data_IF_365689560938
#
_entry.id   IF_365689560938
#
_cell.length_a   1.000
_cell.length_b   1.000
_cell.length_c   1.000
_cell.angle_alpha   90.00
_cell.angle_beta   90.00
_cell.angle_gamma   90.00
#
_symmetry.space_group_name_H-M   'P 1'
#
loop_
_entity.id
_entity.type
_entity.pdbx_description
1 polymer ?
#
# COMPACT_ATOMS: atom_id res chain seq x y z
N UNK A 1 -21.26 8.09 26.84
CA UNK A 1 -21.89 6.84 25.84
C UNK A 1 -21.06 6.84 24.69
N UNK A 2 -20.92 5.35 24.01
CA UNK A 2 -20.40 5.39 23.12
C UNK A 2 -21.63 5.19 22.33
N UNK A 3 -21.45 5.43 21.23
CA UNK A 3 -21.95 5.42 19.97
C UNK A 3 -21.76 4.62 18.54
N UNK A 4 -21.77 3.34 18.34
CA UNK A 4 -21.34 2.56 17.41
C UNK A 4 -22.38 2.55 16.28
N UNK A 5 -21.23 2.97 14.88
CA UNK A 5 -21.95 3.49 13.94
C UNK A 5 -21.60 2.53 12.41
N UNK A 6 -22.73 1.20 12.72
CA UNK A 6 -22.49 0.14 11.50
C UNK A 6 -22.62 0.43 10.38
N UNK A 7 -22.08 0.79 9.39
CA UNK A 7 -22.61 1.00 8.36
C UNK A 7 -22.57 -0.11 7.12
N UNK A 8 -23.59 -0.46 6.65
CA UNK A 8 -23.78 -2.18 6.01
C UNK A 8 -23.88 -1.89 4.36
N UNK A 9 -24.10 -0.47 4.10
CA UNK A 9 -23.80 -0.38 2.55
C UNK A 9 -22.84 0.65 1.77
N UNK A 10 -21.98 0.15 0.95
CA UNK A 10 -21.27 0.85 -0.23
C UNK A 10 -21.66 2.00 -0.64
N UNK A 11 -22.02 3.18 0.52
CA UNK A 11 -21.71 4.42 0.22
C UNK A 11 -20.79 5.48 0.71
N UNK A 12 -20.35 6.50 -0.46
CA UNK A 12 -19.04 6.51 -0.48
C UNK A 12 -19.88 8.73 -0.32
N UNK A 13 -19.88 8.72 0.89
CA UNK A 13 -20.54 10.29 0.73
C UNK A 13 -20.68 11.06 2.25
N UNK A 14 -21.24 11.82 2.40
CA UNK A 14 -21.23 12.62 3.98
C UNK A 14 -22.10 12.49 4.58
N UNK A 15 -22.56 11.78 5.67
CA UNK A 15 -23.78 11.85 6.14
C UNK A 15 -24.03 11.89 7.53
N UNK A 16 -24.83 12.63 8.19
CA UNK A 16 -24.72 13.23 9.58
C UNK A 16 -25.60 12.91 10.19
N UNK A 17 -24.61 12.38 11.50
CA UNK A 17 -25.38 11.64 12.29
C UNK A 17 -26.08 12.40 13.31
N UNK A 18 -27.61 12.41 13.92
CA UNK A 18 -27.81 13.65 15.10
C UNK A 18 -27.88 12.72 16.13
N UNK A 19 -27.18 12.53 17.28
CA UNK A 19 -27.26 12.04 18.62
C UNK A 19 -28.56 12.73 19.44
N UNK A 20 -29.24 11.97 19.89
CA UNK A 20 -30.02 13.15 20.37
C UNK A 20 -30.47 11.94 21.88
N UNK A 21 -30.21 12.82 22.89
CA UNK A 21 -30.34 12.39 24.36
C UNK A 21 -31.87 12.76 24.67
N UNK A 22 -32.25 11.45 24.92
CA UNK A 22 -33.69 11.65 25.41
C UNK A 22 -33.80 11.95 27.28
N UNK A 23 -34.94 13.10 27.51
CA UNK A 23 -35.40 13.46 28.94
C UNK A 23 -35.36 12.35 29.55
N UNK A 24 -34.67 11.98 30.34
CA UNK A 24 -34.50 11.15 31.86
C UNK A 24 -35.15 10.80 33.35
N UNK A 25 -36.04 10.66 33.82
CA UNK A 25 -36.94 11.30 35.46
C UNK A 25 -36.19 12.02 36.02
N UNK A 26 -34.65 12.54 36.04
CA UNK A 26 -33.88 13.56 36.71
C UNK A 26 -33.05 14.12 35.78
N UNK A 27 -33.30 14.01 34.31
CA UNK A 27 -32.69 14.88 33.67
C UNK A 27 -33.43 15.53 32.34
N UNK A 28 -33.35 17.21 31.89
CA UNK A 28 -33.57 18.13 30.92
C UNK A 28 -33.21 17.10 29.50
N UNK A 29 -34.24 16.95 28.53
CA UNK A 29 -33.67 16.43 27.39
C UNK A 29 -32.31 17.35 26.79
N UNK A 30 -31.56 16.82 26.23
CA UNK A 30 -30.17 17.58 25.74
C UNK A 30 -30.50 17.88 24.55
N UNK A 31 -29.38 19.36 23.98
CA UNK A 31 -29.46 19.76 22.68
C UNK A 31 -29.27 18.46 21.81
N UNK A 32 -29.91 18.56 20.53
CA UNK A 32 -29.53 17.52 19.54
C UNK A 32 -27.98 17.92 18.94
N UNK A 33 -27.29 17.01 19.15
CA UNK A 33 -25.56 17.06 18.42
C UNK A 33 -25.45 16.28 17.02
N UNK A 34 -24.88 17.49 15.92
CA UNK A 34 -24.65 16.98 15.03
C UNK A 34 -23.14 16.75 14.61
N UNK A 35 -23.08 15.14 14.43
CA UNK A 35 -21.74 14.71 13.91
C UNK A 35 -21.62 14.31 12.35
N UNK A 36 -20.94 15.35 11.80
CA UNK A 36 -20.98 15.18 10.32
C UNK A 36 -19.82 13.88 10.18
N UNK A 37 -20.26 12.35 9.41
CA UNK A 37 -19.21 11.27 9.11
C UNK A 37 -18.79 11.41 7.85
N UNK A 38 -17.85 11.08 7.62
CA UNK A 38 -16.95 10.97 6.41
C UNK A 38 -17.10 9.67 5.80
N UNK A 39 -18.22 8.61 4.91
CA UNK A 39 -17.58 7.86 4.92
C UNK A 39 -17.38 7.54 3.41
N UNK A 40 -15.89 6.86 3.72
CA UNK A 40 -15.09 6.82 2.17
C UNK A 40 -14.90 5.11 1.73
N UNK A 41 -15.18 4.88 0.68
CA UNK A 41 -15.19 3.25 0.51
C UNK A 41 -13.39 3.05 0.58
N UNK A 42 -12.98 1.67 1.50
CA UNK A 42 -11.91 1.28 0.84
C UNK A 42 -12.55 -0.09 -0.14
N UNK A 43 -11.58 -0.29 -0.90
CA UNK A 43 -11.45 -1.11 -1.95
C UNK A 43 -10.59 -2.14 -1.28
N UNK A 44 -10.74 -3.36 -1.49
CA UNK A 44 -10.00 -4.15 -1.29
C UNK A 44 -9.34 -5.08 -2.60
N UNK A 45 -8.14 -5.82 -2.64
CA UNK A 45 -8.01 -6.38 -3.81
C UNK A 45 -7.08 -7.91 -3.37
N UNK A 46 -7.45 -8.65 -3.99
CA UNK A 46 -6.45 -9.90 -3.36
C UNK A 46 -6.14 -10.88 -3.93
N UNK A 47 -4.63 -11.93 -4.09
CA UNK A 47 -4.85 -13.06 -4.21
C UNK A 47 -4.52 -14.21 -3.18
N UNK A 48 -4.95 -15.34 -3.63
CA UNK A 48 -5.01 -16.15 -2.85
C UNK A 48 -4.08 -17.47 -4.03
N UNK A 49 -3.02 -18.45 -3.42
CA UNK A 49 -2.59 -19.10 -3.99
C UNK A 49 -2.14 -20.82 -3.15
N UNK A 50 -1.93 -21.36 -3.64
CA UNK A 50 -1.43 -22.56 -2.54
C UNK A 50 0.04 -22.66 -2.64
N UNK A 51 0.69 -22.43 -1.39
CA UNK A 51 1.70 -22.22 -1.18
C UNK A 51 2.99 -23.33 -1.33
N UNK A 52 2.19 -24.70 -1.47
CA UNK A 52 2.93 -25.94 -1.82
C UNK A 52 2.80 -26.38 -3.47
N UNK A 53 2.23 -25.45 -4.03
CA UNK A 53 2.02 -25.59 -5.92
C UNK A 53 3.34 -24.62 -6.17
N UNK A 54 3.91 -24.82 -7.24
CA UNK A 54 4.42 -24.13 -8.18
C UNK A 54 4.16 -23.81 -9.73
N UNK A 55 3.25 -24.28 -10.01
CA UNK A 55 2.49 -23.96 -10.95
C UNK A 55 1.75 -22.05 -11.50
N UNK A 56 2.57 -21.75 -12.33
CA UNK A 56 1.53 -20.26 -12.48
C UNK A 56 0.34 -20.15 -12.48
N UNK A 57 -0.55 -21.27 -12.55
CA UNK A 57 -2.15 -21.06 -12.74
C UNK A 57 -2.40 -21.20 -11.64
N UNK A 58 -1.68 -21.56 -10.28
CA UNK A 58 -2.25 -21.92 -9.19
C UNK A 58 -2.40 -20.42 -8.57
N UNK A 59 -2.46 -19.24 -8.67
CA UNK A 59 -2.95 -17.93 -8.14
C UNK A 59 -3.77 -17.62 -8.56
N UNK A 60 -4.61 -17.23 -7.79
CA UNK A 60 -6.35 -16.72 -7.64
C UNK A 60 -7.01 -15.48 -7.45
N UNK A 61 -6.81 -14.92 -8.43
CA UNK A 61 -7.47 -13.19 -7.94
C UNK A 61 -8.83 -13.26 -7.09
N UNK A 62 -8.70 -12.51 -6.19
CA UNK A 62 -10.24 -12.39 -5.24
C UNK A 62 -10.84 -11.23 -4.83
N UNK A 63 -11.49 -11.06 -4.12
CA UNK A 63 -12.10 -9.82 -3.53
C UNK A 63 -12.14 -8.90 -4.82
N UNK A 64 -11.94 -7.39 -4.98
CA UNK A 64 -12.37 -6.48 -5.95
C UNK A 64 -11.40 -6.48 -7.33
N UNK A 65 -10.23 -7.55 -6.83
CA UNK A 65 -9.12 -8.00 -8.03
C UNK A 65 -10.48 -9.42 -9.00
N UNK A 66 -10.97 -10.17 -8.47
CA UNK A 66 -12.01 -11.29 -8.89
C UNK A 66 -12.52 -10.94 -10.16
N UNK A 67 -12.34 -11.45 -11.57
CA UNK A 67 -12.58 -11.38 -12.83
C UNK A 67 -12.10 -10.46 -13.69
N UNK A 68 -10.27 -9.61 -13.00
CA UNK A 68 -9.61 -9.01 -13.42
C UNK A 68 -9.12 -9.72 -14.83
N UNK A 69 -9.04 -9.09 -16.30
CA UNK A 69 -8.46 -9.76 -17.11
C UNK A 69 -6.63 -10.12 -16.82
N UNK A 70 -6.13 -10.77 -17.46
CA UNK A 70 -4.74 -10.61 -17.26
C UNK A 70 -3.48 -9.78 -17.73
N UNK A 71 -2.79 -8.97 -17.18
CA UNK A 71 -1.99 -7.95 -17.17
C UNK A 71 -1.16 -7.92 -18.91
N UNK A 72 -1.13 -7.62 -19.88
CA UNK A 72 -0.20 -7.39 -20.86
C UNK A 72 1.28 -6.75 -20.59
N UNK A 73 2.04 -7.25 -20.52
CA UNK A 73 3.49 -7.15 -20.23
C UNK A 73 3.86 -6.27 -21.11
N UNK A 74 5.02 -4.86 -20.82
CA UNK A 74 5.38 -4.18 -21.55
C UNK A 74 7.05 -5.01 -22.18
N UNK A 75 6.65 -5.29 -23.57
CA UNK A 75 7.54 -6.16 -24.24
C UNK A 75 8.91 -5.07 -25.03
N UNK A 76 10.15 -5.27 -25.17
CA UNK A 76 10.90 -4.20 -26.10
C UNK A 76 11.03 -2.91 -26.26
N UNK A 77 10.68 -1.86 -24.30
CA UNK A 77 10.56 -1.08 -24.20
C UNK A 77 8.61 -0.40 -24.86
N UNK A 78 8.25 -1.24 -24.88
CA UNK A 78 6.80 -0.84 -25.08
C UNK A 78 5.88 -0.67 -24.15
N UNK A 79 4.40 -0.08 -24.14
CA UNK A 79 3.95 -0.27 -23.25
C UNK A 79 3.12 -0.77 -23.03
N UNK A 80 3.04 -1.73 -21.13
CA UNK A 80 2.20 -2.84 -20.78
C UNK A 80 0.90 -2.22 -20.61
N UNK A 81 0.02 -2.80 -20.12
CA UNK A 81 -1.60 -2.46 -19.27
C UNK A 81 -2.35 -3.52 -18.48
N UNK A 82 -2.59 -3.57 -17.39
CA UNK A 82 -2.92 -4.02 -16.47
C UNK A 82 -3.84 -3.23 -16.28
N UNK A 83 -5.20 -4.36 -15.66
CA UNK A 83 -6.68 -3.74 -15.23
C UNK A 83 -6.22 -2.88 -13.63
N UNK A 84 -5.55 -3.07 -13.28
CA UNK A 84 -4.68 -2.16 -11.95
C UNK A 84 -4.21 -0.33 -12.37
N UNK A 85 -3.90 -0.42 -13.61
CA UNK A 85 -3.00 1.25 -13.67
C UNK A 85 -3.72 2.36 -13.43
N UNK A 86 -5.23 2.03 -13.08
CA UNK A 86 -6.27 3.45 -12.57
C UNK A 86 -7.07 3.07 -11.45
N UNK A 87 -6.44 2.30 -10.77
CA UNK A 87 -6.63 1.61 -9.41
C UNK A 87 -5.74 2.09 -8.21
N UNK A 88 -5.97 2.59 -7.23
CA UNK A 88 -5.05 2.97 -6.17
C UNK A 88 -4.88 1.72 -5.42
N UNK A 89 -3.54 1.55 -5.29
CA UNK A 89 -2.17 2.50 -5.08
C UNK A 89 -1.75 2.45 -6.39
N UNK A 90 -2.02 1.59 -7.42
CA UNK A 90 -1.07 1.48 -8.31
C UNK A 90 -1.29 2.56 -9.32
N UNK A 91 -2.11 3.43 -9.19
CA UNK A 91 -2.47 4.59 -10.18
C UNK A 91 -1.74 5.58 -9.69
N UNK A 92 -1.60 5.58 -8.51
CA UNK A 92 -0.28 6.61 -8.09
C UNK A 92 1.39 6.19 -7.86
N UNK A 93 1.60 5.02 -8.63
CA UNK A 93 2.84 4.82 -8.97
C UNK A 93 3.11 5.53 -10.43
N UNK A 94 4.61 6.72 -9.84
CA UNK A 94 4.83 7.73 -10.50
C UNK A 94 6.31 7.55 -10.50
N UNK A 95 7.37 7.71 -11.65
CA UNK A 95 8.77 7.80 -12.14
C UNK A 95 8.97 9.53 -11.78
N UNK A 96 10.05 8.90 -10.94
CA UNK A 96 10.41 10.01 -10.55
C UNK A 96 11.89 10.72 -10.55
N UNK A 97 12.61 11.16 -10.83
CA UNK A 97 14.10 11.58 -10.61
C UNK A 97 14.73 11.98 -9.21
N UNK A 98 15.77 11.46 -8.74
CA UNK A 98 15.82 12.02 -7.62
C UNK A 98 16.68 11.83 -7.04
N UNK A 99 17.54 11.84 -5.54
CA UNK A 99 18.86 12.14 -5.61
C UNK A 99 19.78 10.58 -5.95
N UNK A 100 19.02 9.42 -5.33
CA UNK A 100 18.74 8.17 -5.44
C UNK A 100 18.91 7.98 -6.81
N UNK A 101 18.79 8.62 -7.85
CA UNK A 101 18.84 8.08 -9.18
C UNK A 101 17.03 8.06 -9.88
N UNK A 102 16.67 7.08 -10.98
CA UNK A 102 15.13 7.06 -11.40
C UNK A 102 14.52 6.11 -10.16
N UNK A 103 13.63 6.95 -9.45
CA UNK A 103 12.73 6.42 -8.69
C UNK A 103 11.27 5.93 -8.88
N UNK A 104 10.79 4.92 -8.29
CA UNK A 104 8.82 5.01 -8.41
C UNK A 104 8.38 5.36 -6.80
N UNK A 105 7.50 6.80 -7.13
CA UNK A 105 6.83 7.18 -6.01
C UNK A 105 6.09 6.02 -5.48
N UNK A 106 5.65 5.07 -4.41
CA UNK A 106 4.81 4.23 -4.24
C UNK A 106 3.87 5.17 -3.54
N UNK A 107 2.66 4.80 -3.21
CA UNK A 107 1.68 5.56 -2.21
C UNK A 107 1.56 4.63 -1.27
N UNK A 108 1.12 5.08 0.01
CA UNK A 108 0.86 4.45 1.10
C UNK A 108 -0.51 3.22 0.75
N UNK A 109 -0.37 2.30 1.25
CA UNK A 109 -1.26 0.86 0.93
C UNK A 109 -1.19 0.49 2.48
N UNK A 110 -2.59 -0.21 2.41
CA UNK A 110 -2.57 -1.30 4.04
C UNK A 110 -2.86 -2.48 3.41
N UNK A 111 -2.22 -3.72 4.13
CA UNK A 111 -2.39 -4.88 3.70
C UNK A 111 -2.55 -6.14 4.52
N UNK A 112 -3.00 -6.92 3.98
CA UNK A 112 -3.37 -8.24 5.06
C UNK A 112 -2.52 -9.62 4.18
N UNK A 113 -2.28 -10.65 5.39
CA UNK A 113 -1.50 -11.73 5.15
C UNK A 113 -2.77 -12.56 5.81
N UNK A 114 -2.93 -13.66 5.17
CA UNK A 114 -3.71 -14.56 5.55
C UNK A 114 -3.31 -16.16 5.02
N UNK A 115 -3.18 -17.31 6.05
CA UNK A 115 -2.86 -18.41 5.95
C UNK A 115 -3.82 -19.26 6.65
N UNK A 116 -4.39 -20.21 5.63
CA UNK A 116 -5.46 -21.33 5.65
C UNK A 116 -5.20 -22.56 4.97
N UNK A 117 -4.60 -23.54 5.96
CA UNK A 117 -4.32 -24.69 5.18
C UNK A 117 -2.94 -24.66 4.42
N UNK A 118 -3.05 -24.71 3.08
CA UNK A 118 -2.32 -25.05 2.34
C UNK A 118 -2.67 -23.13 1.78
N UNK A 119 -3.65 -22.49 2.04
CA UNK A 119 -3.46 -20.96 0.76
C UNK A 119 -2.80 -20.46 1.91
N UNK A 120 -2.38 -19.55 1.20
CA UNK A 120 -2.11 -17.85 1.03
C UNK A 120 -2.30 -16.78 0.41
N UNK A 121 -2.87 -16.10 1.21
CA UNK A 121 -3.75 -14.96 0.73
C UNK A 121 -3.45 -13.38 1.16
N UNK A 122 -2.66 -12.90 0.06
CA UNK A 122 -2.43 -11.42 0.54
C UNK A 122 -3.82 -10.65 -0.07
N UNK A 123 -3.96 -9.70 0.33
CA UNK A 123 -4.71 -8.49 0.07
C UNK A 123 -3.87 -7.24 0.67
N UNK A 124 -4.83 -6.14 -0.27
CA UNK A 124 -4.09 -4.76 -0.51
C UNK A 124 -5.51 -4.10 -0.39
N UNK A 125 -5.52 -3.17 0.66
CA UNK A 125 -6.67 -2.00 0.98
C UNK A 125 -5.94 -0.67 0.60
N UNK A 126 -7.06 -0.04 -0.39
CA UNK A 126 -6.17 1.50 -0.89
C UNK A 126 -7.07 2.63 0.55
N UNK A 127 -7.17 2.14 1.44
CA UNK A 127 -7.54 2.67 2.82
C UNK A 127 -7.33 1.68 4.15
N UNK A 128 -7.31 2.12 5.33
CA UNK A 128 -7.65 1.51 6.67
C UNK A 128 -8.55 0.31 6.44
N UNK A 129 -8.43 -0.64 6.70
CA UNK A 129 -9.35 -1.54 7.04
C UNK A 129 -8.81 -2.33 8.51
N UNK A 130 -10.14 -2.82 9.49
CA UNK A 130 -9.60 -3.31 10.56
C UNK A 130 -9.07 -5.10 10.14
N UNK A 131 -7.57 -4.80 10.96
CA UNK A 131 -7.02 -5.90 10.96
C UNK A 131 -6.03 -6.48 10.02
N UNK A 132 -6.31 -5.09 9.03
CA UNK A 132 -4.82 -4.48 8.05
C UNK A 132 -4.00 -4.30 8.64
N UNK A 133 -2.61 -3.78 7.86
CA UNK A 133 -1.80 -3.04 8.65
C UNK A 133 -1.06 -2.27 7.38
N UNK A 134 -0.33 -1.33 7.71
CA UNK A 134 0.28 -0.33 6.39
C UNK A 134 1.55 -0.72 6.13
N UNK A 135 1.34 -0.68 4.79
CA UNK A 135 2.57 -1.04 4.41
C UNK A 135 4.27 -0.88 5.40
N UNK A 136 5.16 -1.47 5.13
CA UNK A 136 6.13 -1.76 6.31
C UNK A 136 7.26 -0.39 5.75
N UNK A 137 7.30 0.15 4.56
CA UNK A 137 8.20 1.54 4.09
C UNK A 137 7.55 2.31 4.71
N UNK A 138 5.97 2.44 4.53
CA UNK A 138 5.08 4.06 4.86
C UNK A 138 4.53 3.77 6.59
N UNK A 139 4.80 2.50 7.06
CA UNK A 139 4.57 2.66 8.57
C UNK A 139 5.32 3.84 9.72
N UNK A 140 4.58 4.21 10.59
CA UNK A 140 5.37 4.90 11.77
C UNK A 140 6.64 4.05 12.40
N UNK A 141 8.01 4.44 12.40
CA UNK A 141 9.33 4.20 12.80
C UNK A 141 9.54 4.56 13.87
N UNK A 142 8.65 5.40 14.65
CA UNK A 142 9.18 6.18 15.92
C UNK A 142 9.95 7.29 16.02
N UNK A 143 10.77 7.68 14.31
CA UNK A 143 11.70 8.88 14.24
C UNK A 143 10.78 9.81 14.65
N UNK A 144 10.01 10.33 14.87
CA UNK A 144 8.29 11.44 15.00
C UNK A 144 7.99 11.89 13.68
N UNK A 145 8.34 11.18 12.53
CA UNK A 145 7.57 11.61 11.19
C UNK A 145 6.21 11.24 11.23
N UNK A 146 5.70 9.96 12.04
CA UNK A 146 4.84 9.29 11.45
C UNK A 146 4.37 8.70 10.37
N UNK A 147 3.22 8.06 10.14
CA UNK A 147 3.11 7.44 9.03
C UNK A 147 3.35 8.15 7.73
N UNK A 148 4.11 7.55 6.46
CA UNK A 148 4.26 8.32 5.30
C UNK A 148 3.72 8.30 4.15
N UNK A 149 3.09 9.52 3.82
CA UNK A 149 1.90 8.90 2.82
C UNK A 149 2.53 7.81 1.79
N UNK A 150 3.95 8.25 1.10
CA UNK A 150 4.32 7.68 0.47
C UNK A 150 5.70 7.23 0.65
N UNK A 151 6.71 6.74 -0.41
CA UNK A 151 7.53 6.62 0.01
C UNK A 151 8.19 6.00 -1.67
N UNK A 152 9.68 5.77 -2.19
CA UNK A 152 10.51 5.73 -3.25
C UNK A 152 10.96 4.41 -3.57
N UNK A 153 11.03 3.48 -4.54
CA UNK A 153 11.45 2.63 -4.35
C UNK A 153 12.46 3.04 -5.95
N UNK A 154 13.58 1.98 -5.82
CA UNK A 154 14.36 2.29 -7.00
C UNK A 154 14.00 1.62 -8.31
N UNK A 155 13.91 2.48 -9.46
CA UNK A 155 13.13 1.38 -10.80
C UNK A 155 14.10 0.46 -11.03
N UNK A 156 15.31 0.90 -11.05
CA UNK A 156 16.49 -0.03 -11.67
C UNK A 156 17.69 -0.49 -10.46
N UNK A 157 18.44 -1.38 -11.00
CA UNK A 157 19.16 -1.83 -10.45
C UNK A 157 20.06 -0.74 -9.92
N UNK A 158 20.81 -1.12 -8.81
CA UNK A 158 21.70 -0.23 -8.23
C UNK A 158 22.90 -0.18 -9.42
N UNK A 159 23.17 0.96 -10.22
CA UNK A 159 24.37 0.87 -11.02
C UNK A 159 26.37 0.87 -10.53
N UNK A 160 26.91 0.30 -11.15
CA UNK A 160 28.31 0.36 -10.96
C UNK A 160 29.01 1.23 -10.77
N UNK A 161 29.60 1.97 -9.87
CA UNK A 161 30.47 3.39 -9.84
C UNK A 161 29.66 4.43 -9.35
N UNK A 162 28.16 4.46 -9.36
CA UNK A 162 27.37 5.33 -8.72
C UNK A 162 26.70 5.10 -7.53
N UNK A 163 26.10 3.56 -7.56
CA UNK A 163 25.10 3.18 -6.33
C UNK A 163 23.73 3.44 -6.81
N UNK A 164 23.33 4.29 -8.06
CA UNK A 164 22.31 5.10 -8.22
C UNK A 164 20.95 3.70 -9.06
N UNK A 165 20.01 4.20 -9.40
CA UNK A 165 19.10 3.61 -10.00
C UNK A 165 19.36 4.25 -11.21
N UNK A 166 19.80 3.85 -11.92
CA UNK A 166 20.18 4.34 -13.36
C UNK A 166 19.77 3.23 -14.81
N UNK A 167 19.00 3.89 -15.64
CA UNK A 167 18.64 3.29 -16.88
C UNK A 167 19.71 2.94 -17.25
N UNK A 168 20.32 1.65 -18.80
CA UNK A 168 21.12 1.54 -19.48
C UNK A 168 22.99 1.53 -18.85
N UNK A 169 22.79 1.51 -17.54
CA UNK A 169 23.98 1.09 -16.87
C UNK A 169 24.01 -0.46 -16.14
N UNK A 170 25.33 -0.88 -16.35
CA UNK A 170 25.53 -2.10 -15.96
C UNK A 170 25.30 -1.85 -14.10
N UNK A 171 24.80 -3.14 -13.97
CA UNK A 171 24.52 -3.86 -12.52
C UNK A 171 25.65 -3.76 -12.09
N UNK A 172 25.52 -2.89 -10.29
CA UNK A 172 26.74 -2.87 -8.92
C UNK A 172 26.42 -4.52 -8.99
N UNK A 173 28.16 -5.21 -8.96
CA UNK A 173 28.00 -6.54 -8.64
C UNK A 173 29.62 -6.94 -8.60
N UNK A 174 29.46 -7.66 -7.71
CA UNK A 174 30.99 -8.23 -6.64
C UNK A 174 31.04 -7.48 -5.45
N UNK A 175 30.27 -6.96 -4.78
CA UNK A 175 30.44 -6.09 -3.80
C UNK A 175 29.53 -6.77 -2.03
N UNK A 176 30.19 -6.70 -0.99
CA UNK A 176 29.71 -7.06 -0.03
C UNK A 176 28.34 -6.35 0.65
N UNK A 177 27.31 -7.02 0.98
CA UNK A 177 25.92 -6.08 1.86
C UNK A 177 26.53 -4.90 2.12
N UNK A 178 27.54 -4.98 3.46
CA UNK A 178 27.86 -3.85 4.04
C UNK A 178 28.65 -2.73 3.21
N UNK A 179 28.98 -2.89 2.16
CA UNK A 179 29.91 -1.95 1.46
C UNK A 179 28.74 -1.41 0.62
N UNK A 180 27.86 -1.89 -0.08
CA UNK A 180 26.21 -1.29 -0.55
C UNK A 180 25.14 -0.59 0.43
N UNK A 181 25.50 -0.97 1.23
CA UNK A 181 24.85 -0.35 2.42
C UNK A 181 25.49 0.78 2.52
N UNK A 182 26.90 1.18 2.91
CA UNK A 182 27.16 2.19 3.16
C UNK A 182 27.23 3.17 1.62
N UNK A 183 27.42 2.62 0.62
CA UNK A 183 27.58 3.63 -0.54
C UNK A 183 25.89 3.76 -0.71
N UNK A 184 25.03 3.33 -0.80
CA UNK A 184 23.56 3.71 -0.99
C UNK A 184 23.53 4.99 -0.27
N UNK A 185 23.66 4.67 1.21
CA UNK A 185 23.39 5.26 2.53
C UNK A 185 24.01 6.85 1.93
N UNK A 186 25.36 7.39 1.40
CA UNK A 186 26.50 8.30 1.34
C UNK A 186 25.20 9.01 -0.10
N UNK A 187 23.94 7.89 -0.87
CA UNK A 187 23.60 9.13 -1.45
C UNK A 187 23.05 10.36 -1.35
N UNK A 188 22.41 9.56 0.05
CA UNK A 188 21.61 10.63 1.06
C UNK A 188 20.92 10.21 2.62
N UNK A 189 20.53 10.97 3.33
CA UNK A 189 20.69 10.47 4.71
C UNK A 189 19.29 9.57 4.73
N UNK A 190 18.48 9.29 3.86
CA UNK A 190 17.70 8.83 4.10
C UNK A 190 17.01 7.95 2.91
N UNK A 191 18.01 7.42 2.23
CA UNK A 191 18.34 7.06 1.22
C UNK A 191 18.92 5.31 1.64
N UNK A 192 18.53 3.89 1.75
CA UNK A 192 18.55 2.85 2.06
C UNK A 192 18.47 1.90 1.15
N UNK A 193 19.12 0.68 1.41
CA UNK A 193 19.33 -0.86 0.53
C UNK A 193 17.64 -1.25 1.41
N UNK A 194 17.14 -1.54 0.35
CA UNK A 194 16.01 -2.84 1.49
C UNK A 194 16.30 -4.35 1.59
N UNK A 195 16.30 -4.16 2.83
CA UNK A 195 16.53 -5.33 3.66
C UNK A 195 15.39 -6.38 3.94
N UNK A 196 15.43 -7.38 3.06
CA UNK A 196 14.52 -8.63 3.82
C UNK A 196 15.06 -9.63 4.51
N UNK A 197 14.39 -8.92 5.86
CA UNK A 197 15.17 -9.93 6.79
C UNK A 197 14.08 -11.34 6.82
#
# INVERSE_FOLDING_TARGET
>A
GEVTVNSVNNITGTTTIIVKVAAGANYLAGADKQVAVNAQFVTIYGVEWDWTSSGPTKGKRTDGAAGFWDPNPAVNNGSGSSPFDNLYPWSGMVKETRTGGVMVKEPKYWYKWTKSGKKLKLQIADGPVEGFHVDPVNMDRGDGLGELDFSYIARYHCANGTYKSETNKAQQVSITRSTARTQIHNLGANIWQLDFA
#
